data_IF_090039780324
#
_entry.id   IF_090039780324
#
_cell.length_a   1.000
_cell.length_b   1.000
_cell.length_c   1.000
_cell.angle_alpha   90.00
_cell.angle_beta   90.00
_cell.angle_gamma   90.00
#
_symmetry.space_group_name_H-M   'P 1'
#
loop_
_entity.id
_entity.type
_entity.pdbx_description
1 polymer ?
#
# COMPACT_ATOMS: atom_id res chain seq x y z
N UNK A 1 16.34 19.71 10.12
CA UNK A 1 15.86 18.13 10.40
C UNK A 1 14.47 19.23 11.12
N UNK A 2 13.14 18.53 10.44
CA UNK A 2 11.69 19.05 10.91
C UNK A 2 11.16 17.52 11.45
N UNK A 3 10.49 17.51 12.44
CA UNK A 3 9.63 16.33 12.55
C UNK A 3 8.58 16.34 11.72
N UNK A 4 8.11 14.95 11.03
CA UNK A 4 6.73 14.88 10.83
C UNK A 4 6.05 13.86 10.91
N UNK A 5 4.69 13.80 10.88
CA UNK A 5 4.07 12.33 11.85
C UNK A 5 4.22 11.63 10.56
N UNK A 6 4.24 10.39 10.66
CA UNK A 6 4.09 9.09 10.20
C UNK A 6 2.69 8.50 10.83
N UNK A 7 1.34 8.20 8.96
CA UNK A 7 0.61 7.37 9.57
C UNK A 7 0.68 6.25 9.31
N UNK A 8 0.32 5.63 10.27
CA UNK A 8 0.58 3.60 9.95
C UNK A 8 1.05 3.08 11.03
N UNK A 9 0.82 1.93 11.04
CA UNK A 9 -0.54 1.05 10.53
C UNK A 9 -1.60 1.31 10.52
N UNK A 10 -2.77 1.42 9.67
CA UNK A 10 -3.63 1.36 9.70
C UNK A 10 -4.69 0.41 9.14
N UNK A 11 -5.44 -0.41 9.55
CA UNK A 11 -6.08 -1.43 9.18
C UNK A 11 -7.46 -1.16 10.41
N UNK A 12 -8.57 -1.88 9.26
CA UNK A 12 -9.84 -2.27 9.90
C UNK A 12 -10.16 -4.16 9.44
N UNK A 13 -10.56 -4.20 10.75
CA UNK A 13 -11.33 -5.81 10.26
C UNK A 13 -12.11 -6.12 9.30
N UNK A 14 -11.09 -6.87 8.35
CA UNK A 14 -12.13 -7.18 7.23
C UNK A 14 -13.40 -7.79 7.07
N UNK A 15 -14.12 -8.16 8.21
CA UNK A 15 -15.50 -7.91 7.90
C UNK A 15 -16.62 -7.10 8.12
N UNK A 16 -15.27 -5.63 8.88
CA UNK A 16 -16.40 -4.38 8.68
C UNK A 16 -15.77 -3.20 7.81
N UNK A 17 -15.04 -4.31 6.89
CA UNK A 17 -14.64 -3.14 5.46
C UNK A 17 -15.85 -2.43 4.62
N UNK A 18 -15.26 -1.45 4.29
CA UNK A 18 -16.39 -0.68 3.71
C UNK A 18 -17.69 -0.15 3.94
N UNK A 19 -17.55 -0.22 5.71
CA UNK A 19 -18.64 0.42 6.53
C UNK A 19 -18.08 2.14 6.86
N UNK A 20 -16.74 2.38 5.78
CA UNK A 20 -16.39 4.10 6.31
C UNK A 20 -15.56 4.21 7.22
N UNK A 21 -15.00 2.85 7.92
CA UNK A 21 -14.63 2.91 9.46
C UNK A 21 -12.53 3.45 9.05
N UNK A 22 -12.30 3.27 7.99
CA UNK A 22 -10.81 3.50 7.91
C UNK A 22 -10.59 5.01 7.35
N UNK A 23 -12.00 5.45 6.53
CA UNK A 23 -11.98 7.08 6.64
C UNK A 23 -12.24 7.77 7.65
N UNK A 24 -13.12 7.52 8.92
CA UNK A 24 -12.94 7.94 9.92
C UNK A 24 -11.90 7.86 11.01
N UNK A 25 -11.18 7.11 10.45
CA UNK A 25 -10.29 6.70 10.97
C UNK A 25 -8.77 8.21 10.96
N UNK A 26 -8.72 7.77 9.25
CA UNK A 26 -7.56 8.59 9.07
C UNK A 26 -8.34 10.31 8.81
N UNK A 27 -9.77 10.75 8.68
CA UNK A 27 -9.85 11.87 9.30
C UNK A 27 -9.77 12.63 10.85
N UNK A 28 -9.87 11.26 11.45
CA UNK A 28 -9.51 11.49 13.02
C UNK A 28 -7.90 11.55 13.36
N UNK A 29 -7.10 11.01 12.47
CA UNK A 29 -5.79 11.35 12.72
C UNK A 29 -5.35 12.51 12.52
N UNK A 30 -5.94 13.06 10.90
CA UNK A 30 -5.56 14.41 10.36
C UNK A 30 -6.25 15.50 11.76
N UNK A 31 -7.30 15.06 12.42
CA UNK A 31 -7.81 16.10 13.19
C UNK A 31 -7.09 16.27 14.49
N UNK A 32 -6.81 15.37 14.84
CA UNK A 32 -5.56 14.84 15.89
C UNK A 32 -4.42 15.73 15.91
N UNK A 33 -3.47 15.78 14.29
CA UNK A 33 -2.56 16.02 14.21
C UNK A 33 -2.56 17.64 13.98
N UNK A 34 -3.40 18.02 13.45
CA UNK A 34 -4.11 19.38 13.27
C UNK A 34 -4.29 20.06 15.02
N UNK A 35 -4.23 19.62 16.03
CA UNK A 35 -3.52 20.13 17.58
C UNK A 35 -2.48 20.02 17.66
N UNK A 36 -1.65 19.46 17.17
CA UNK A 36 0.03 19.60 17.43
C UNK A 36 0.77 20.81 16.66
N UNK A 37 2.33 20.82 17.33
CA UNK A 37 2.95 21.93 16.46
C UNK A 37 3.41 20.85 14.65
N UNK A 38 2.95 19.99 14.60
CA UNK A 38 3.78 19.04 13.60
C UNK A 38 3.34 19.54 12.18
N UNK A 39 4.17 19.70 11.23
CA UNK A 39 4.20 20.48 9.89
C UNK A 39 3.23 19.78 9.18
N UNK A 40 2.99 18.22 8.79
CA UNK A 40 2.70 17.60 8.21
C UNK A 40 2.36 16.52 8.59
N UNK A 41 1.54 15.52 7.83
CA UNK A 41 2.00 13.25 8.26
C UNK A 41 2.35 13.46 6.54
N UNK A 42 3.19 12.12 6.65
CA UNK A 42 3.82 11.42 5.64
C UNK A 42 3.01 10.09 5.67
N UNK A 43 2.74 9.25 4.83
CA UNK A 43 2.60 7.94 4.64
C UNK A 43 2.93 6.78 3.60
N UNK A 44 3.00 6.34 3.51
CA UNK A 44 3.08 4.98 2.13
C UNK A 44 1.51 4.37 2.39
N UNK A 45 1.18 4.16 1.21
CA UNK A 45 -0.28 4.17 0.74
C UNK A 45 -0.84 3.80 -0.36
N UNK A 46 -2.16 3.73 -0.64
CA UNK A 46 -2.64 3.40 -1.84
C UNK A 46 -3.22 4.87 -2.79
N UNK A 47 -2.33 5.21 -3.64
CA UNK A 47 -2.51 6.49 -4.41
C UNK A 47 -4.17 7.06 -4.65
N UNK A 48 -5.02 5.66 -5.50
CA UNK A 48 -6.27 5.65 -5.28
C UNK A 48 -7.48 5.67 -4.47
N UNK A 49 -6.62 5.83 -2.77
CA UNK A 49 -7.63 5.82 -1.82
C UNK A 49 -7.57 7.39 -1.08
N UNK A 50 -6.38 7.54 -0.63
CA UNK A 50 -5.88 8.95 0.17
C UNK A 50 -6.19 10.19 0.01
N UNK A 51 -6.29 10.43 -1.82
CA UNK A 51 -6.24 11.46 -2.03
C UNK A 51 -7.74 12.33 -1.70
N UNK A 52 -8.82 11.22 -1.67
CA UNK A 52 -10.22 11.85 -1.47
C UNK A 52 -9.73 12.19 0.16
N UNK A 53 -8.72 12.00 1.13
CA UNK A 53 -8.78 12.78 2.19
C UNK A 53 -8.20 13.91 2.56
N UNK A 54 -7.51 14.37 1.26
CA UNK A 54 -6.66 15.63 0.77
C UNK A 54 -5.20 14.91 0.93
N UNK A 55 -4.34 14.25 0.66
CA UNK A 55 -3.52 13.23 0.42
C UNK A 55 -3.26 13.83 -0.91
N UNK A 56 -1.47 14.38 -0.89
CA UNK A 56 -0.83 14.66 -2.00
C UNK A 56 0.29 13.51 -2.40
N UNK A 57 0.77 13.63 -3.93
CA UNK A 57 2.07 12.93 -3.65
C UNK A 57 3.50 13.70 -2.81
N UNK A 58 4.05 13.02 -2.18
CA UNK A 58 5.50 13.62 -1.55
C UNK A 58 6.54 14.00 -2.66
N UNK A 59 6.24 13.55 -3.84
CA UNK A 59 7.55 14.01 -5.27
C UNK A 59 6.78 15.40 -5.63
N UNK A 60 5.47 15.99 -5.58
CA UNK A 60 5.02 17.18 -5.32
C UNK A 60 6.15 18.22 -4.56
N UNK A 61 6.12 17.83 -3.53
CA UNK A 61 6.98 18.81 -2.63
C UNK A 61 9.07 18.74 -2.58
N UNK A 62 8.74 17.43 -3.48
CA UNK A 62 10.56 16.88 -3.42
C UNK A 62 11.07 16.34 -2.14
N UNK A 63 9.97 15.55 -1.46
CA UNK A 63 10.78 14.46 -0.64
C UNK A 63 10.35 13.67 -0.90
N UNK A 64 11.50 12.92 -0.87
CA UNK A 64 11.28 11.70 -0.89
C UNK A 64 11.81 10.41 0.33
N UNK A 65 12.06 9.24 -0.17
CA UNK A 65 12.32 8.13 0.89
C UNK A 65 13.61 8.27 0.98
N UNK A 66 14.54 7.99 1.74
CA UNK A 66 15.91 7.60 2.06
C UNK A 66 16.89 7.63 1.12
N UNK A 67 16.68 6.94 0.34
CA UNK A 67 17.51 6.67 -0.70
C UNK A 67 17.58 7.58 -1.73
N UNK A 68 16.70 8.43 -1.60
CA UNK A 68 16.03 9.71 -2.60
C UNK A 68 15.32 9.03 -3.86
N UNK A 69 14.37 8.00 -3.77
CA UNK A 69 13.36 7.95 -4.54
C UNK A 69 12.12 8.27 -4.09
N UNK A 70 11.22 8.36 -5.39
CA UNK A 70 9.84 9.19 -5.21
C UNK A 70 8.83 8.39 -5.78
N UNK A 71 8.08 7.68 -5.35
CA UNK A 71 6.84 6.91 -5.65
C UNK A 71 5.69 7.38 -5.39
N UNK A 72 4.61 7.16 -6.26
CA UNK A 72 2.85 7.36 -6.40
C UNK A 72 2.41 7.23 -4.84
N UNK A 73 2.96 5.89 -4.82
CA UNK A 73 2.10 5.53 -2.73
C UNK A 73 2.47 6.45 -1.60
N UNK A 74 3.95 7.20 -2.02
CA UNK A 74 4.44 7.94 -0.93
C UNK A 74 3.75 9.46 -0.69
N UNK A 75 2.47 9.56 0.07
CA UNK A 75 1.70 10.52 0.27
C UNK A 75 1.92 11.66 1.06
N UNK A 76 1.67 12.89 1.13
CA UNK A 76 1.82 14.15 2.24
C UNK A 76 0.16 14.44 2.45
N UNK A 77 0.44 15.23 4.02
CA UNK A 77 -0.86 15.63 4.27
C UNK A 77 -0.08 17.15 4.62
N UNK A 78 -0.23 17.98 4.03
CA UNK A 78 0.43 19.65 4.34
C UNK A 78 -0.42 20.01 5.71
N UNK A 79 -0.21 19.99 7.20
CA UNK A 79 -1.17 20.69 8.40
C UNK A 79 -0.84 22.10 8.11
N UNK A 80 0.69 22.56 7.88
CA UNK A 80 1.10 24.21 7.58
C UNK A 80 1.65 23.94 6.08
N UNK A 81 1.83 25.81 6.34
CA UNK A 81 2.47 26.09 4.70
C UNK A 81 3.33 26.14 4.84
N UNK A 82 4.28 26.28 6.11
CA UNK A 82 5.96 25.61 6.19
C UNK A 82 6.02 24.19 5.43
N UNK A 83 4.79 23.18 5.84
CA UNK A 83 5.52 21.71 5.23
C UNK A 83 5.72 21.80 3.47
N UNK A 84 4.97 22.83 2.66
CA UNK A 84 4.72 23.56 1.65
C UNK A 84 6.20 23.61 0.95
N UNK A 85 7.31 24.12 1.82
CA UNK A 85 8.50 24.48 1.78
C UNK A 85 9.38 23.60 2.08
N UNK A 86 9.04 22.39 2.64
CA UNK A 86 9.95 21.54 2.86
C UNK A 86 10.42 20.47 1.90
N UNK A 87 11.23 20.37 1.80
CA UNK A 87 11.99 19.01 0.79
C UNK A 87 13.12 18.11 1.33
N UNK A 88 13.79 17.29 0.19
CA UNK A 88 14.90 16.44 0.54
C UNK A 88 14.15 15.06 1.37
N UNK A 89 14.99 14.42 2.00
CA UNK A 89 14.16 12.76 2.34
C UNK A 89 13.58 12.72 3.21
N UNK A 90 12.95 12.15 3.89
CA UNK A 90 12.07 11.60 4.90
C UNK A 90 13.27 10.48 5.34
N UNK A 91 13.15 10.06 6.74
CA UNK A 91 13.66 9.37 6.91
C UNK A 91 13.01 8.98 9.03
N UNK A 92 12.89 7.67 8.18
CA UNK A 92 11.71 7.17 9.65
C UNK A 92 12.82 7.03 10.59
N UNK A 93 11.52 6.61 12.05
CA UNK A 93 11.88 6.65 12.91
C UNK A 93 13.06 5.41 13.39
N UNK A 94 14.09 5.03 14.20
CA UNK A 94 15.15 3.53 14.45
C UNK A 94 13.66 2.97 14.96
N UNK A 95 12.78 3.02 15.36
CA UNK A 95 12.16 2.20 16.18
C UNK A 95 11.90 0.87 15.64
N UNK A 96 11.13 1.70 14.28
CA UNK A 96 10.92 0.67 13.23
C UNK A 96 12.02 -0.37 12.34
N UNK A 97 13.00 0.21 12.69
CA UNK A 97 14.39 -0.59 12.24
C UNK A 97 14.11 -2.46 12.96
N UNK A 98 13.69 -2.30 14.26
CA UNK A 98 13.08 -3.03 15.13
C UNK A 98 12.22 -4.28 14.65
N UNK A 99 11.13 -3.84 13.67
CA UNK A 99 10.44 -4.40 12.92
C UNK A 99 11.03 -5.76 12.28
N UNK A 100 11.71 -5.30 11.49
CA UNK A 100 12.70 -6.37 11.01
C UNK A 100 13.51 -7.49 11.42
N UNK A 101 13.26 -7.62 12.78
CA UNK A 101 14.03 -8.81 13.31
C UNK A 101 13.00 -9.94 13.41
N UNK A 102 12.92 -10.71 12.26
CA UNK A 102 12.55 -12.18 12.26
C UNK A 102 11.80 -12.98 13.25
N UNK A 103 13.03 -13.17 14.18
CA UNK A 103 12.69 -14.11 15.27
C UNK A 103 11.79 -13.53 16.41
N UNK A 104 12.06 -11.85 16.93
CA UNK A 104 11.00 -11.51 17.35
C UNK A 104 9.61 -11.54 16.08
N UNK A 105 9.44 -11.13 15.66
CA UNK A 105 8.14 -11.23 14.43
C UNK A 105 7.82 -12.86 14.72
N UNK A 106 8.68 -13.96 14.76
CA UNK A 106 7.61 -15.08 15.04
C UNK A 106 7.21 -15.07 16.39
N UNK A 107 8.17 -14.52 17.49
CA UNK A 107 7.46 -15.07 18.73
C UNK A 107 6.33 -14.14 19.03
N UNK A 108 5.94 -12.48 18.06
CA UNK A 108 5.15 -12.57 18.84
C UNK A 108 3.89 -13.24 17.63
N UNK A 109 3.91 -13.18 16.56
CA UNK A 109 3.44 -13.97 15.74
C UNK A 109 2.60 -15.16 16.62
N UNK A 110 3.35 -15.76 17.18
CA UNK A 110 2.88 -17.20 17.98
C UNK A 110 1.88 -16.86 18.86
N UNK A 111 1.60 -15.40 19.37
CA UNK A 111 0.87 -15.18 20.53
C UNK A 111 -0.64 -14.71 19.79
N UNK A 112 -0.78 -14.68 17.99
CA UNK A 112 -1.98 -14.15 17.54
C UNK A 112 -2.48 -15.55 17.34
N UNK A 113 -3.44 -15.43 16.94
CA UNK A 113 -4.75 -16.54 16.05
C UNK A 113 -4.17 -16.96 14.55
N UNK A 114 -4.06 -17.30 13.93
CA UNK A 114 -3.62 -17.37 11.84
C UNK A 114 -4.66 -16.97 11.94
N UNK A 115 -4.30 -15.79 11.51
CA UNK A 115 -5.15 -14.86 10.61
C UNK A 115 -5.05 -15.21 8.68
N UNK A 116 -6.08 -15.57 8.31
CA UNK A 116 -5.64 -15.76 6.75
C UNK A 116 -5.13 -14.16 6.15
N UNK A 117 -4.02 -13.97 5.89
CA UNK A 117 -3.46 -12.66 4.98
C UNK A 117 -4.42 -12.49 3.69
N UNK A 118 -5.43 -11.72 4.09
CA UNK A 118 -6.24 -11.31 3.10
C UNK A 118 -6.03 -10.26 1.70
N UNK A 119 -4.56 -9.30 3.16
CA UNK A 119 -4.68 -8.29 1.90
C UNK A 119 -3.11 -8.22 2.80
N UNK A 120 -2.40 -7.91 1.99
CA UNK A 120 -0.91 -7.15 1.83
C UNK A 120 -0.99 -5.87 1.72
N UNK A 121 -0.39 -5.02 2.15
CA UNK A 121 -0.45 -3.30 2.35
C UNK A 121 -0.04 -3.14 0.96
N UNK A 122 -0.96 -2.84 -0.46
CA UNK A 122 -0.33 -2.71 -1.42
C UNK A 122 0.53 -1.43 -1.77
N UNK A 123 0.44 -0.18 -0.71
CA UNK A 123 1.34 0.74 -0.64
C UNK A 123 2.75 0.20 -1.14
N UNK A 124 2.95 -0.71 0.09
CA UNK A 124 4.44 -1.35 0.19
C UNK A 124 4.53 -1.75 -1.63
N UNK A 125 3.84 -2.44 -2.09
CA UNK A 125 3.92 -3.17 -3.21
C UNK A 125 4.40 -2.69 -4.33
N UNK A 126 3.67 -0.92 -4.11
CA UNK A 126 4.28 0.12 -5.32
C UNK A 126 5.41 0.31 -5.60
N UNK A 127 5.81 0.07 -4.37
CA UNK A 127 7.59 0.83 -3.76
C UNK A 127 8.29 -0.18 -5.07
N UNK A 128 7.50 -1.69 -4.72
CA UNK A 128 8.51 -2.51 -5.74
C UNK A 128 7.48 -2.71 -7.35
N UNK A 129 6.89 -1.82 -8.18
CA UNK A 129 6.35 -1.36 -8.72
C UNK A 129 5.42 -2.95 -8.94
N UNK A 130 5.10 -3.66 -7.96
CA UNK A 130 4.44 -4.68 -7.87
C UNK A 130 3.06 -4.64 -6.90
N UNK A 131 1.81 -5.41 -7.49
CA UNK A 131 1.15 -4.90 -6.84
C UNK A 131 0.21 -6.13 -6.92
N UNK A 132 -0.56 -6.16 -5.30
CA UNK A 132 -1.74 -7.92 -5.27
C UNK A 132 -3.11 -7.15 -6.09
N UNK A 133 -3.59 -8.40 -6.94
CA UNK A 133 -5.01 -8.50 -7.02
C UNK A 133 -5.89 -10.12 -7.34
N UNK A 134 -6.60 -9.70 -7.46
CA UNK A 134 -7.95 -10.44 -7.78
C UNK A 134 -8.48 -11.29 -9.03
N UNK A 135 -8.01 -12.03 -9.73
CA UNK A 135 -8.77 -12.27 -11.35
C UNK A 135 -10.04 -12.53 -11.18
N UNK A 136 -10.77 -11.97 -11.70
CA UNK A 136 -12.01 -11.50 -11.90
C UNK A 136 -12.25 -12.16 -13.07
N UNK A 137 -11.66 -12.18 -14.04
CA UNK A 137 -12.33 -12.72 -15.17
C UNK A 137 -11.27 -13.19 -16.38
N UNK A 138 -11.09 -13.70 -17.62
CA UNK A 138 -10.13 -13.71 -18.62
C UNK A 138 -10.91 -13.47 -19.87
N UNK A 139 -10.73 -12.91 -20.80
CA UNK A 139 -10.90 -12.62 -22.37
C UNK A 139 -9.95 -13.03 -23.27
N UNK A 140 -9.39 -13.90 -23.60
CA UNK A 140 -8.67 -14.66 -24.62
C UNK A 140 -7.16 -14.71 -23.48
N UNK A 141 -6.54 -14.11 -23.65
CA UNK A 141 -5.14 -14.23 -23.39
C UNK A 141 -5.14 -12.81 -22.12
N UNK A 142 -6.04 -11.95 -22.17
CA UNK A 142 -6.04 -11.01 -21.37
C UNK A 142 -6.86 -11.52 -19.77
N UNK A 143 -6.53 -11.42 -19.22
CA UNK A 143 -6.89 -11.37 -17.25
C UNK A 143 -7.40 -10.15 -16.80
N UNK A 144 -8.62 -10.00 -16.52
CA UNK A 144 -8.87 -8.42 -15.55
C UNK A 144 -8.68 -8.89 -14.48
N UNK A 145 -7.61 -7.84 -13.68
CA UNK A 145 -7.42 -8.28 -12.56
C UNK A 145 -7.92 -7.73 -11.42
N UNK A 146 -8.60 -7.60 -10.51
CA UNK A 146 -9.48 -6.63 -9.95
C UNK A 146 -8.31 -6.36 -8.99
N UNK A 147 -7.94 -4.52 -8.43
CA UNK A 147 -7.37 -4.68 -7.70
C UNK A 147 -7.99 -3.16 -6.96
N UNK A 148 -8.59 -3.17 -6.12
CA UNK A 148 -9.22 -2.30 -5.48
C UNK A 148 -10.73 -2.25 -5.75
N UNK A 149 -11.26 -0.97 -5.93
CA UNK A 149 -12.27 -0.65 -7.05
C UNK A 149 -12.01 -0.79 -8.70
N UNK A 150 -10.28 -0.88 -9.03
CA UNK A 150 -9.95 -1.19 -10.29
C UNK A 150 -10.80 -2.26 -11.28
N UNK A 151 -10.55 -2.82 -12.00
CA UNK A 151 -10.38 -3.25 -13.23
C UNK A 151 -9.28 -3.19 -14.50
N UNK A 152 -7.83 -4.19 -13.77
CA UNK A 152 -6.60 -3.68 -14.06
C UNK A 152 -6.51 -4.52 -15.54
N UNK A 153 -6.45 -4.66 -17.08
CA UNK A 153 -6.50 -5.71 -17.62
C UNK A 153 -4.75 -6.08 -17.67
N UNK A 154 -4.55 -7.47 -17.84
CA UNK A 154 -2.92 -7.88 -17.59
C UNK A 154 -2.80 -8.85 -18.27
N UNK A 155 -1.58 -9.24 -18.94
CA UNK A 155 -1.33 -10.93 -19.00
C UNK A 155 -0.28 -11.51 -18.78
N UNK A 156 0.07 -12.77 -18.96
CA UNK A 156 0.89 -13.39 -18.19
C UNK A 156 2.22 -13.14 -18.86
N UNK A 157 3.38 -13.01 -17.94
CA UNK A 157 4.39 -13.27 -17.67
C UNK A 157 4.93 -13.98 -18.55
N UNK A 158 5.71 -14.30 -19.46
CA UNK A 158 6.47 -15.53 -20.19
C UNK A 158 6.78 -16.36 -19.38
N UNK A 159 7.36 -15.74 -18.49
CA UNK A 159 8.13 -16.31 -17.30
C UNK A 159 7.16 -17.50 -16.17
N UNK A 160 6.15 -16.99 -16.64
CA UNK A 160 5.24 -17.96 -15.55
C UNK A 160 4.58 -19.09 -16.24
N UNK A 161 4.79 -20.31 -15.83
CA UNK A 161 3.75 -21.40 -16.11
C UNK A 161 2.74 -21.97 -15.53
N UNK A 162 2.51 -21.26 -14.44
CA UNK A 162 1.14 -21.61 -13.34
C UNK A 162 0.41 -20.79 -14.39
N UNK A 163 -0.81 -21.07 -15.13
CA UNK A 163 -1.77 -20.14 -15.65
C UNK A 163 -3.21 -19.77 -14.43
N UNK A 164 -3.02 -18.35 -13.90
CA UNK A 164 -3.93 -18.53 -12.67
C UNK A 164 -5.60 -18.57 -13.14
N UNK A 165 -6.73 -19.06 -12.18
CA UNK A 165 -7.84 -19.01 -12.61
C UNK A 165 -8.51 -18.01 -12.29
N UNK A 166 -9.94 -17.96 -12.36
CA UNK A 166 -10.96 -17.11 -12.21
C UNK A 166 -10.91 -17.10 -10.17
N UNK A 167 -10.63 -15.81 -9.47
CA UNK A 167 -10.62 -15.55 -8.12
C UNK A 167 -8.92 -16.47 -7.46
N UNK A 168 -8.26 -16.50 -8.42
CA UNK A 168 -7.04 -16.80 -8.06
C UNK A 168 -6.12 -15.55 -7.75
N UNK A 169 -5.46 -15.02 -6.51
CA UNK A 169 -4.90 -13.85 -5.75
C UNK A 169 -4.07 -13.84 -6.74
N UNK A 170 -3.01 -12.82 -7.60
CA UNK A 170 -1.83 -12.79 -8.49
C UNK A 170 -1.18 -11.18 -8.04
N UNK A 171 0.12 -11.70 -8.16
CA UNK A 171 1.12 -10.63 -8.13
C UNK A 171 1.26 -9.50 -9.25
N UNK A 172 0.87 -8.82 -9.65
CA UNK A 172 1.09 -8.19 -11.29
C UNK A 172 2.00 -6.92 -11.00
N UNK A 173 2.16 -6.17 -11.94
CA UNK A 173 3.14 -5.14 -12.60
C UNK A 173 1.76 -4.08 -13.48
N UNK A 174 1.65 -3.07 -12.57
CA UNK A 174 0.58 -2.02 -13.32
C UNK A 174 1.34 -0.96 -14.47
N UNK A 175 0.92 -1.09 -15.17
CA UNK A 175 1.19 0.09 -16.27
C UNK A 175 0.89 1.13 -16.28
N UNK A 176 1.11 1.98 -15.27
CA UNK A 176 0.08 3.13 -14.64
C UNK A 176 0.06 4.51 -15.81
N UNK A 177 1.02 4.55 -16.96
CA UNK A 177 1.44 5.12 -17.98
C UNK A 177 0.43 4.86 -19.69
N UNK A 178 -0.05 3.90 -19.07
CA UNK A 178 -1.33 3.37 -20.16
C UNK A 178 -0.73 2.21 -21.21
N UNK A 179 0.45 1.24 -20.78
CA UNK A 179 0.91 0.49 -21.86
C UNK A 179 0.02 -1.10 -20.77
N UNK A 180 0.92 -1.93 -20.90
CA UNK A 180 0.17 -3.42 -21.11
C UNK A 180 0.91 -3.67 -19.03
N UNK A 181 0.10 -4.39 -18.70
CA UNK A 181 0.35 -4.43 -16.97
C UNK A 181 0.71 -6.45 -17.49
N UNK A 182 1.21 -6.97 -16.51
CA UNK A 182 1.96 -8.09 -16.29
C UNK A 182 1.74 -8.85 -15.23
N UNK A 183 0.84 -10.04 -15.27
CA UNK A 183 0.75 -10.87 -13.91
C UNK A 183 2.32 -11.26 -14.30
N UNK A 184 3.28 -11.22 -12.92
CA UNK A 184 4.24 -11.62 -12.48
C UNK A 184 4.74 -13.46 -11.81
N UNK A 185 2.87 -13.12 -11.00
CA UNK A 185 3.09 -14.43 -9.91
C UNK A 185 1.79 -14.98 -9.73
N UNK A 186 1.14 -16.07 -9.05
CA UNK A 186 0.03 -16.88 -9.19
C UNK A 186 0.41 -17.16 -7.49
N UNK A 187 -0.32 -16.30 -6.55
CA UNK A 187 -0.09 -16.89 -4.71
C UNK A 187 -0.88 -18.06 -4.69
N UNK A 188 -0.29 -19.07 -4.64
CA UNK A 188 -1.01 -19.90 -4.42
C UNK A 188 -1.86 -19.94 -2.34
N UNK A 189 -2.69 -20.05 -2.83
CA UNK A 189 -3.99 -19.88 -1.55
C UNK A 189 -3.24 -21.19 -0.67
N UNK A 190 -2.40 -21.08 0.21
CA UNK A 190 -1.94 -22.58 0.95
C UNK A 190 -2.71 -23.21 2.24
N UNK A 191 -4.15 -22.92 1.87
CA UNK A 191 -5.40 -23.67 2.32
C UNK A 191 -6.37 -24.48 1.67
N UNK A 192 -5.98 -25.39 1.05
CA UNK A 192 -6.54 -26.52 0.76
C UNK A 192 -6.27 -27.71 2.22
N UNK A 193 -7.45 -27.40 3.41
CA UNK A 193 -7.64 -28.35 4.46
C UNK A 193 -8.60 -29.07 3.80
N UNK A 194 -7.56 -30.43 3.81
CA UNK A 194 -8.46 -31.65 3.65
C UNK A 194 -9.47 -31.96 4.65
#
# INVERSE_FOLDING_TARGET
KREVALLGPLAVEPTMEGNGIGGALISESIRLAKKTNIPGIILAGEPAYYPKFGFEQCGKYGITDADGNSYDAYLCYPLTDEFKSCRGKFIESKDFEKIEDEKLLEKISGDFPSYRKVKVQEGFMQIFNEHLGVVESLCGDVYNVRYWELMIPARLSDKLKLKPKVGSDVQFYWNHKGGESTITKVIKNLLEVE
#
